data_IF_310318186095
#
_entry.id   IF_310318186095
#
_cell.length_a   1.000
_cell.length_b   1.000
_cell.length_c   1.000
_cell.angle_alpha   90.00
_cell.angle_beta   90.00
_cell.angle_gamma   90.00
#
_symmetry.space_group_name_H-M   'P 1'
#
loop_
_entity.id
_entity.type
_entity.pdbx_description
1 polymer ?
#
# COMPACT_ATOMS: atom_id res chain seq x y z
N UNK A 1 -21.73 -49.12 46.84
CA UNK A 1 -22.59 -49.99 46.07
C UNK A 1 -23.14 -49.21 45.40
N UNK A 2 -23.12 -49.72 43.65
CA UNK A 2 -22.00 -49.94 42.86
C UNK A 2 -22.67 -50.18 41.37
N UNK A 3 -21.16 -49.96 40.38
CA UNK A 3 -21.60 -49.91 39.32
C UNK A 3 -22.95 -50.88 38.30
N UNK A 4 -23.26 -51.01 37.09
CA UNK A 4 -22.62 -51.69 36.82
C UNK A 4 -21.49 -51.13 34.76
N UNK A 5 -20.70 -51.97 35.13
CA UNK A 5 -19.91 -52.17 33.48
C UNK A 5 -19.85 -52.27 32.42
N UNK A 6 -19.57 -52.06 31.41
CA UNK A 6 -19.31 -51.90 30.00
C UNK A 6 -18.71 -53.24 29.39
N UNK A 7 -19.52 -53.96 28.29
CA UNK A 7 -18.97 -54.54 27.03
C UNK A 7 -19.89 -54.33 26.00
N UNK A 8 -18.77 -53.78 24.68
CA UNK A 8 -17.80 -54.57 23.84
C UNK A 8 -18.13 -54.78 22.60
N UNK A 9 -17.28 -54.42 21.60
CA UNK A 9 -17.17 -54.96 20.08
C UNK A 9 -17.62 -53.99 19.28
N UNK A 10 -16.50 -53.41 18.41
CA UNK A 10 -16.33 -53.18 16.86
C UNK A 10 -17.90 -53.67 15.58
N UNK A 11 -17.79 -52.76 14.89
CA UNK A 11 -18.10 -52.68 13.45
C UNK A 11 -17.11 -51.41 12.79
N UNK A 12 -16.43 -51.64 11.85
CA UNK A 12 -15.50 -50.54 11.03
C UNK A 12 -16.36 -49.81 10.31
N UNK A 13 -15.45 -48.35 9.81
CA UNK A 13 -15.83 -47.36 9.19
C UNK A 13 -14.88 -47.30 7.96
N UNK A 14 -15.26 -47.84 7.05
CA UNK A 14 -14.28 -47.91 5.73
C UNK A 14 -14.23 -46.15 5.25
N UNK A 15 -12.99 -45.06 5.09
CA UNK A 15 -13.12 -44.20 4.36
C UNK A 15 -12.01 -44.35 3.28
N UNK A 16 -12.40 -44.31 2.33
CA UNK A 16 -11.55 -44.11 1.04
C UNK A 16 -10.85 -42.35 0.75
N UNK A 17 -9.96 -42.50 1.10
CA UNK A 17 -9.19 -41.15 1.21
C UNK A 17 -8.24 -40.94 0.59
N UNK A 18 -7.77 -40.50 -0.57
CA UNK A 18 -6.67 -40.48 -1.51
C UNK A 18 -5.74 -39.13 -0.87
N UNK A 19 -4.72 -39.59 -0.63
CA UNK A 19 -3.51 -38.15 -0.54
C UNK A 19 -2.33 -38.77 -1.38
N UNK A 20 -1.75 -38.02 -2.19
CA UNK A 20 -0.71 -38.37 -2.76
C UNK A 20 0.22 -37.85 -2.07
N UNK A 21 1.33 -38.51 -1.06
CA UNK A 21 2.46 -37.65 -0.57
C UNK A 21 3.33 -38.49 -1.70
N UNK A 22 4.60 -37.15 -1.88
CA UNK A 22 5.80 -37.27 -2.48
C UNK A 22 6.47 -35.61 -2.80
N UNK A 23 7.70 -35.91 -2.74
CA UNK A 23 8.91 -36.76 -1.91
C UNK A 23 10.00 -35.59 -1.48
N UNK A 24 10.42 -35.69 -0.18
CA UNK A 24 11.68 -34.73 0.18
C UNK A 24 12.80 -35.20 0.20
N UNK A 25 13.68 -35.06 -0.75
CA UNK A 25 15.17 -35.33 -0.95
C UNK A 25 16.34 -34.69 -0.38
N UNK A 26 16.67 -35.49 1.01
CA UNK A 26 17.66 -35.29 1.39
C UNK A 26 19.16 -36.12 0.81
N UNK A 27 19.90 -35.43 0.66
CA UNK A 27 21.10 -36.13 0.14
C UNK A 27 22.24 -35.57 0.54
N UNK A 28 22.76 -36.33 1.92
CA UNK A 28 24.44 -36.27 2.43
C UNK A 28 24.83 -37.45 2.42
N UNK A 29 25.90 -37.48 1.76
CA UNK A 29 27.63 -38.04 1.75
C UNK A 29 27.30 -39.92 1.35
N UNK A 30 28.58 -40.11 0.91
CA UNK A 30 29.66 -40.70 1.29
C UNK A 30 30.92 -40.62 0.00
N UNK A 31 31.89 -40.64 0.43
CA UNK A 31 33.10 -40.94 -0.68
C UNK A 31 33.34 -42.45 -0.66
N UNK A 32 34.07 -42.96 -2.11
CA UNK A 32 34.89 -44.11 -1.47
C UNK A 32 35.89 -44.17 -3.17
N UNK A 33 36.52 -44.06 -2.77
CA UNK A 33 38.53 -44.09 -3.20
C UNK A 33 38.90 -45.21 -3.94
N UNK A 34 39.09 -45.42 -5.25
CA UNK A 34 40.37 -46.34 -6.04
C UNK A 34 40.53 -45.85 -7.33
N UNK A 35 41.21 -45.46 -7.71
CA UNK A 35 42.77 -45.40 -7.53
C UNK A 35 43.90 -45.80 -8.72
N UNK A 36 44.90 -45.03 -9.05
CA UNK A 36 45.81 -44.82 -9.87
C UNK A 36 46.24 -44.20 -11.21
N UNK A 37 47.24 -43.63 -11.86
CA UNK A 37 48.37 -43.21 -11.87
C UNK A 37 49.09 -42.65 -13.14
N UNK A 38 49.26 -41.65 -13.41
CA UNK A 38 50.27 -41.13 -14.22
C UNK A 38 51.12 -40.23 -14.02
N UNK A 39 52.31 -40.28 -13.42
CA UNK A 39 53.46 -39.57 -12.75
C UNK A 39 53.57 -38.45 -14.23
N UNK A 40 54.03 -37.32 -13.98
CA UNK A 40 53.79 -36.25 -14.83
C UNK A 40 54.70 -34.95 -14.32
N UNK A 41 55.71 -34.99 -14.02
CA UNK A 41 56.53 -34.00 -13.34
C UNK A 41 56.41 -32.70 -14.12
N UNK A 42 55.57 -31.75 -13.33
CA UNK A 42 55.39 -30.22 -14.41
C UNK A 42 55.18 -28.96 -13.06
N UNK A 43 56.41 -28.77 -13.61
CA UNK A 43 56.69 -27.23 -12.42
C UNK A 43 55.15 -26.37 -11.93
N UNK A 44 54.69 -26.85 -10.82
CA UNK A 44 53.58 -25.87 -10.66
C UNK A 44 54.23 -24.07 -10.31
N UNK A 45 54.32 -23.29 -11.20
CA UNK A 45 53.95 -22.52 -11.30
C UNK A 45 52.82 -21.50 -10.58
N UNK A 46 52.29 -21.73 -9.30
CA UNK A 46 51.27 -20.59 -8.50
C UNK A 46 51.54 -19.44 -9.10
N UNK A 47 50.46 -19.45 -10.25
CA UNK A 47 49.85 -17.93 -10.54
C UNK A 47 48.38 -17.59 -9.51
N UNK A 48 49.26 -16.71 -8.57
CA UNK A 48 48.32 -16.41 -7.70
C UNK A 48 47.10 -15.84 -8.42
N UNK A 49 46.05 -16.17 -8.73
CA UNK A 49 44.70 -15.37 -9.36
C UNK A 49 43.73 -14.64 -8.03
N UNK A 50 44.81 -13.24 -8.16
CA UNK A 50 44.04 -12.03 -7.46
C UNK A 50 42.22 -11.68 -7.83
N UNK A 51 41.84 -11.78 -6.25
CA UNK A 51 40.76 -11.64 -6.02
C UNK A 51 40.04 -10.66 -7.66
N UNK A 52 39.23 -11.17 -8.46
CA UNK A 52 38.51 -10.22 -9.38
C UNK A 52 37.56 -9.55 -8.76
N UNK A 53 37.85 -8.12 -8.41
CA UNK A 53 36.65 -7.75 -8.45
C UNK A 53 35.44 -7.63 -9.76
N UNK A 54 34.31 -8.17 -8.83
CA UNK A 54 33.16 -8.29 -9.63
C UNK A 54 32.68 -6.80 -9.70
N UNK A 55 32.35 -6.13 -11.20
CA UNK A 55 32.48 -5.38 -11.34
C UNK A 55 31.01 -4.71 -10.31
N UNK A 56 30.99 -3.70 -9.85
CA UNK A 56 30.30 -2.88 -8.59
C UNK A 56 29.01 -3.17 -9.52
N UNK A 57 27.86 -3.09 -8.99
CA UNK A 57 26.55 -3.45 -9.72
C UNK A 57 26.38 -2.08 -10.30
N UNK A 58 25.74 -1.52 -11.39
CA UNK A 58 26.05 -0.06 -11.86
C UNK A 58 25.38 0.66 -10.59
N UNK A 59 25.49 1.79 -10.58
CA UNK A 59 24.83 2.74 -9.27
C UNK A 59 23.51 3.06 -10.23
N UNK A 60 22.15 2.89 -9.40
CA UNK A 60 21.22 3.55 -9.84
C UNK A 60 21.03 4.76 -10.44
N UNK A 61 20.58 5.20 -11.43
CA UNK A 61 20.48 6.25 -11.84
C UNK A 61 19.89 7.81 -10.79
N UNK A 62 20.69 8.73 -10.38
CA UNK A 62 20.11 9.49 -9.95
C UNK A 62 18.63 10.09 -10.06
N UNK A 63 17.43 9.68 -9.10
CA UNK A 63 16.09 10.01 -8.82
C UNK A 63 16.64 11.55 -9.37
N UNK A 64 15.16 12.52 -9.89
CA UNK A 64 15.10 13.39 -10.28
C UNK A 64 14.88 14.17 -8.73
N UNK A 65 15.23 15.63 -9.08
CA UNK A 65 15.10 16.47 -7.74
C UNK A 65 13.91 16.69 -7.26
N UNK A 66 13.00 16.68 -7.56
CA UNK A 66 11.34 16.88 -7.79
C UNK A 66 11.16 15.59 -8.57
N UNK A 67 10.20 14.59 -7.47
CA UNK A 67 9.26 13.60 -8.26
C UNK A 67 8.12 12.99 -7.85
N UNK A 68 7.16 12.69 -8.37
CA UNK A 68 6.28 11.81 -8.13
C UNK A 68 6.71 10.48 -8.53
N UNK A 69 6.66 9.05 -7.47
CA UNK A 69 7.21 7.92 -7.70
C UNK A 69 5.93 6.74 -7.07
N UNK A 70 5.50 6.47 -7.97
CA UNK A 70 4.27 5.59 -7.67
C UNK A 70 4.71 4.02 -7.01
N UNK A 71 5.39 4.15 -5.72
CA UNK A 71 6.00 2.52 -5.24
C UNK A 71 5.16 1.53 -5.70
N UNK A 72 3.87 1.31 -5.20
CA UNK A 72 2.86 0.33 -6.07
C UNK A 72 1.68 0.85 -5.79
N UNK A 73 1.00 0.15 -7.12
CA UNK A 73 0.01 0.56 -8.05
C UNK A 73 -1.16 -0.21 -7.72
N UNK A 74 -1.04 -1.36 -7.30
CA UNK A 74 -1.81 -2.45 -7.07
C UNK A 74 -2.70 -2.23 -6.13
N UNK A 75 -4.12 -2.44 -6.62
CA UNK A 75 -5.87 -2.24 -5.89
C UNK A 75 -5.88 -3.46 -5.19
N UNK A 76 -5.83 -3.73 -4.15
CA UNK A 76 -6.17 -4.75 -2.72
C UNK A 76 -7.81 -5.24 -2.24
N UNK A 77 -7.75 -5.90 -1.48
CA UNK A 77 -6.97 -6.39 -0.54
C UNK A 77 -5.59 -7.83 -0.69
N UNK A 78 -6.45 -8.51 -1.40
CA UNK A 78 -5.69 -9.53 -1.73
C UNK A 78 -4.22 -9.34 -2.45
N UNK A 79 -2.99 -10.28 -2.17
CA UNK A 79 -1.51 -9.81 -2.61
C UNK A 79 -1.92 -10.66 -3.56
N UNK A 80 -0.95 -9.48 -4.83
CA UNK A 80 -0.82 -10.38 -5.96
C UNK A 80 0.68 -10.47 -6.08
N UNK A 81 1.13 -11.71 -6.62
CA UNK A 81 2.36 -12.11 -7.34
C UNK A 81 3.46 -11.09 -8.01
N UNK A 82 4.25 -10.68 -7.07
CA UNK A 82 5.43 -9.34 -7.61
C UNK A 82 4.96 -8.13 -7.86
N UNK A 83 3.79 -8.06 -6.84
CA UNK A 83 2.66 -6.43 -6.64
C UNK A 83 2.68 -6.11 -5.89
N UNK A 84 3.38 -4.69 -5.41
CA UNK A 84 3.14 -3.72 -4.87
C UNK A 84 2.01 -2.79 -4.22
N UNK A 85 1.49 -2.83 -3.33
CA UNK A 85 0.04 -2.49 -2.74
C UNK A 85 -0.14 -0.83 -2.80
N UNK A 86 -1.01 -0.22 -2.97
CA UNK A 86 -0.94 1.02 -3.08
C UNK A 86 -0.03 1.99 -2.28
N UNK A 87 0.87 2.69 -2.83
CA UNK A 87 1.74 3.78 -2.33
C UNK A 87 2.72 5.01 -3.19
N UNK A 88 2.96 5.83 -2.98
CA UNK A 88 3.25 6.67 -4.12
C UNK A 88 4.09 7.98 -2.94
N UNK A 89 5.33 8.31 -3.78
CA UNK A 89 5.87 9.35 -2.78
C UNK A 89 5.96 10.56 -3.66
N UNK A 90 5.85 11.78 -2.91
CA UNK A 90 6.62 12.83 -3.43
C UNK A 90 7.63 13.49 -3.08
N UNK A 91 8.56 13.40 -3.87
CA UNK A 91 9.89 14.02 -3.49
C UNK A 91 10.15 14.94 -3.58
N UNK A 92 10.16 16.22 -3.14
CA UNK A 92 10.60 17.13 -3.18
C UNK A 92 12.32 18.03 -2.76
N UNK A 93 13.06 18.08 -3.39
CA UNK A 93 14.54 18.16 -3.40
C UNK A 93 15.01 17.21 -2.26
N UNK A 94 15.34 17.36 -1.28
CA UNK A 94 15.57 15.89 0.16
C UNK A 94 14.26 15.51 1.18
N UNK A 95 13.12 16.60 0.81
CA UNK A 95 12.08 16.21 1.63
C UNK A 95 10.96 15.38 1.20
N UNK A 96 10.79 14.07 1.71
CA UNK A 96 9.68 13.28 1.60
C UNK A 96 8.14 13.25 1.63
N UNK A 97 7.61 13.12 0.77
CA UNK A 97 5.58 13.07 1.63
C UNK A 97 5.34 11.67 0.78
N UNK A 98 5.31 10.85 1.66
CA UNK A 98 4.13 9.65 1.49
C UNK A 98 3.00 9.33 1.71
N UNK A 99 1.88 8.92 0.60
CA UNK A 99 1.04 9.07 0.37
C UNK A 99 0.80 7.65 0.22
N UNK A 100 0.17 6.84 1.35
CA UNK A 100 -0.64 5.61 1.66
C UNK A 100 0.83 4.79 2.04
N UNK A 101 0.21 3.69 2.63
CA UNK A 101 1.14 2.62 3.13
C UNK A 101 1.15 0.77 2.48
N UNK A 102 0.69 1.17 1.37
CA UNK A 102 -0.09 -0.50 0.86
C UNK A 102 1.58 -1.34 1.09
N UNK A 103 0.47 -2.89 1.11
CA UNK A 103 1.65 -4.05 1.22
C UNK A 103 3.00 -4.05 0.62
N UNK A 104 3.81 -4.21 1.33
CA UNK A 104 5.43 -3.95 0.55
C UNK A 104 5.99 -2.94 0.10
N UNK A 105 5.03 -1.72 0.62
CA UNK A 105 5.78 -0.38 -0.29
C UNK A 105 7.32 -0.13 0.80
N UNK A 106 7.23 -0.35 1.93
CA UNK A 106 8.73 0.01 3.22
C UNK A 106 9.79 -0.43 2.28
N UNK A 107 9.72 -2.16 1.47
CA UNK A 107 10.38 -2.48 0.76
C UNK A 107 10.71 -1.63 -1.02
N UNK A 108 9.75 -1.44 -1.52
CA UNK A 108 9.12 -0.63 -2.86
C UNK A 108 10.65 1.18 -2.36
N UNK A 109 9.67 1.62 -1.20
CA UNK A 109 10.58 2.72 -0.85
C UNK A 109 11.75 2.78 -0.70
N UNK A 110 12.45 1.63 -0.11
CA UNK A 110 14.01 1.44 -0.03
C UNK A 110 14.46 0.90 -0.81
N UNK A 111 13.99 -0.14 -1.85
CA UNK A 111 14.53 -0.25 -3.50
C UNK A 111 14.33 0.88 -4.67
N UNK A 112 13.62 2.14 -4.21
CA UNK A 112 13.94 3.41 -4.77
C UNK A 112 15.35 3.88 -4.37
N UNK A 113 15.90 3.60 -3.57
CA UNK A 113 16.54 4.63 -3.08
C UNK A 113 16.31 5.40 -1.91
N UNK A 114 15.13 5.76 -1.61
CA UNK A 114 14.46 6.89 -0.33
C UNK A 114 15.37 6.19 0.88
N UNK A 115 15.13 7.14 1.76
CA UNK A 115 15.67 6.97 2.79
C UNK A 115 14.41 7.25 4.39
N UNK A 116 14.42 6.61 5.22
CA UNK A 116 13.26 7.08 6.57
C UNK A 116 14.03 8.50 6.85
N UNK A 117 14.97 8.77 6.85
CA UNK A 117 15.57 10.05 7.49
C UNK A 117 14.76 11.14 6.72
N UNK A 118 14.32 10.59 5.24
CA UNK A 118 14.11 12.65 4.49
C UNK A 118 12.82 12.43 4.28
N UNK A 119 11.80 11.42 5.14
CA UNK A 119 10.34 11.48 5.48
C UNK A 119 10.18 12.43 6.30
N UNK A 120 9.25 14.22 5.47
CA UNK A 120 8.66 15.29 5.85
C UNK A 120 6.79 14.70 6.36
N UNK A 121 6.55 13.64 6.02
CA UNK A 121 5.24 13.63 6.44
C UNK A 121 4.49 12.27 5.24
N UNK A 122 3.96 11.67 6.32
CA UNK A 122 2.82 10.48 5.94
C UNK A 122 1.49 10.72 5.11
N UNK A 123 0.92 10.42 4.47
CA UNK A 123 -1.07 10.94 4.47
C UNK A 123 -1.34 9.80 4.00
N UNK A 124 -2.45 8.73 4.71
CA UNK A 124 -3.47 8.00 4.65
C UNK A 124 -4.71 8.59 4.37
N UNK A 125 -4.90 7.82 2.73
CA UNK A 125 -6.54 8.30 2.63
C UNK A 125 -7.56 7.58 2.96
N UNK A 126 -7.35 6.39 3.54
CA UNK A 126 -8.64 5.50 4.57
C UNK A 126 -7.78 4.50 4.96
N UNK A 127 -8.54 3.76 5.83
CA UNK A 127 -7.92 2.59 6.71
C UNK A 127 -8.16 1.29 6.35
N UNK A 128 -8.57 1.09 4.73
CA UNK A 128 -8.53 -0.43 4.34
C UNK A 128 -6.94 -0.85 4.35
N UNK A 129 -6.54 -1.60 4.32
CA UNK A 129 -5.50 -2.72 5.02
C UNK A 129 -4.58 -2.42 3.84
N UNK A 130 -5.38 -2.47 2.19
CA UNK A 130 -4.61 -2.20 1.29
C UNK A 130 -3.78 -1.12 1.26
N UNK A 131 -4.52 -0.02 2.00
CA UNK A 131 -3.74 1.44 2.10
C UNK A 131 -2.71 1.57 3.18
N UNK A 132 -2.66 0.63 4.54
CA UNK A 132 -2.34 1.03 5.43
C UNK A 132 -1.50 -0.32 6.13
N UNK A 133 -1.23 -1.51 5.68
CA UNK A 133 -0.92 -2.66 6.07
C UNK A 133 0.99 -2.49 6.39
N UNK A 134 1.64 -1.94 5.81
CA UNK A 134 3.03 -1.55 5.62
C UNK A 134 3.25 -0.34 6.56
N UNK A 135 2.24 0.45 6.99
CA UNK A 135 2.27 1.66 7.59
C UNK A 135 2.81 1.73 9.04
N UNK A 136 3.26 0.79 9.66
CA UNK A 136 3.82 0.86 11.04
C UNK A 136 5.10 0.08 11.01
N UNK A 137 5.14 -0.55 9.50
CA UNK A 137 6.33 -0.79 9.09
C UNK A 137 7.64 0.07 8.81
N UNK A 138 7.30 1.24 8.53
CA UNK A 138 8.13 2.30 8.35
C UNK A 138 8.91 3.41 9.58
N UNK A 139 8.09 2.97 10.61
CA UNK A 139 8.44 3.20 12.04
C UNK A 139 9.49 2.32 12.76
N UNK A 140 8.56 1.06 12.80
CA UNK A 140 9.29 -0.21 13.17
C UNK A 140 10.52 -0.50 12.93
N UNK A 141 10.70 -1.08 11.56
CA UNK A 141 11.82 -1.16 10.58
C UNK A 141 12.47 0.06 9.39
N UNK A 142 11.59 0.72 9.38
CA UNK A 142 12.38 2.48 8.87
C UNK A 142 12.70 2.71 9.53
N UNK A 143 12.59 3.16 10.72
CA UNK A 143 12.77 4.46 11.77
C UNK A 143 13.98 3.49 12.64
N UNK A 144 14.05 2.05 12.54
CA UNK A 144 15.38 1.55 13.61
C UNK A 144 16.76 2.56 12.62
N UNK A 145 16.59 2.89 11.49
CA UNK A 145 18.03 3.93 10.78
C UNK A 145 17.83 5.55 11.11
N UNK A 146 17.16 5.72 12.28
CA UNK A 146 16.67 6.98 12.42
C UNK A 146 17.84 7.37 13.75
N UNK A 147 18.38 8.68 13.42
CA UNK A 147 19.38 9.47 14.51
C UNK A 147 18.56 9.43 15.62
N UNK A 148 19.51 9.40 17.12
CA UNK A 148 18.71 9.65 18.43
C UNK A 148 18.51 11.27 17.97
N UNK A 149 17.32 11.38 18.75
CA UNK A 149 16.57 12.39 18.91
C UNK A 149 15.87 13.16 17.60
N UNK A 150 15.82 12.50 16.65
CA UNK A 150 14.79 12.51 15.61
C UNK A 150 13.44 13.31 15.97
N UNK A 151 13.34 14.45 15.25
CA UNK A 151 12.07 14.89 15.36
C UNK A 151 10.32 13.84 14.97
N UNK A 152 9.28 13.98 15.62
CA UNK A 152 8.21 13.18 14.87
C UNK A 152 7.86 13.34 13.66
N UNK A 153 7.62 12.12 12.75
CA UNK A 153 7.11 12.56 11.65
C UNK A 153 5.68 12.98 11.83
N UNK A 154 5.00 13.84 10.93
CA UNK A 154 3.27 14.23 11.22
C UNK A 154 3.21 12.71 9.87
N UNK A 155 1.74 12.23 10.21
CA UNK A 155 1.14 11.33 9.81
C UNK A 155 -0.33 12.18 9.40
N UNK A 156 -1.02 11.92 8.65
CA UNK A 156 -1.95 12.88 8.47
C UNK A 156 -3.29 11.78 8.05
N UNK A 157 -4.55 11.43 8.93
CA UNK A 157 -5.09 10.79 8.00
C UNK A 157 -6.25 10.67 9.01
N UNK A 158 -7.34 9.34 8.89
CA UNK A 158 -8.67 9.39 9.03
C UNK A 158 -8.99 9.08 10.65
N UNK A 159 -9.39 9.85 11.44
CA UNK A 159 -10.65 9.84 12.38
C UNK A 159 -11.20 8.51 12.49
N UNK A 160 -11.72 8.46 13.45
CA UNK A 160 -12.64 6.67 14.01
C UNK A 160 -13.72 7.19 12.55
N UNK A 161 -14.73 6.16 12.54
CA UNK A 161 -15.80 6.41 11.59
C UNK A 161 -16.78 7.06 12.66
N UNK A 162 -16.77 6.13 13.73
CA UNK A 162 -17.92 7.00 14.48
C UNK A 162 -19.12 5.87 14.77
N UNK A 163 -19.19 4.60 14.01
CA UNK A 163 -19.65 3.98 13.87
C UNK A 163 -19.67 3.06 12.36
N UNK A 164 -20.33 1.59 12.74
CA UNK A 164 -20.22 0.42 11.34
C UNK A 164 -22.23 0.71 10.84
N UNK A 165 -21.96 1.20 9.71
CA UNK A 165 -23.52 1.18 8.88
C UNK A 165 -23.59 -0.49 9.05
N UNK A 166 -24.95 -0.30 8.89
CA UNK A 166 -26.01 -1.91 8.88
C UNK A 166 -25.62 -2.13 7.74
N UNK A 167 -24.62 -3.88 7.71
CA UNK A 167 -24.71 -4.13 6.31
C UNK A 167 -25.59 -4.45 5.36
N UNK A 168 -25.73 -3.59 4.20
CA UNK A 168 -26.44 -3.57 2.75
C UNK A 168 -26.10 -4.22 2.15
N UNK A 169 -24.53 -4.38 2.11
CA UNK A 169 -24.52 -5.67 0.78
C UNK A 169 -23.68 -7.08 1.25
N UNK A 170 -23.59 -8.11 1.23
CA UNK A 170 -22.89 -9.15 0.96
C UNK A 170 -23.59 -9.66 2.80
N UNK A 171 -23.17 -9.64 3.87
CA UNK A 171 -23.44 -10.64 5.07
C UNK A 171 -24.65 -9.80 5.51
N UNK A 172 -26.05 -10.06 5.95
CA UNK A 172 -27.03 -9.17 6.48
C UNK A 172 -26.53 -9.20 8.09
N UNK A 173 -25.90 -10.07 8.66
CA UNK A 173 -25.43 -10.47 10.06
C UNK A 173 -24.26 -10.53 10.33
N UNK A 174 -23.18 -9.38 9.81
CA UNK A 174 -21.81 -9.84 10.22
C UNK A 174 -21.36 -9.27 11.82
N UNK A 175 -20.05 -10.46 11.70
CA UNK A 175 -19.25 -10.29 13.22
C UNK A 175 -18.89 -8.90 13.35
N UNK A 176 -18.82 -8.57 15.12
CA UNK A 176 -18.26 -7.35 14.70
C UNK A 176 -16.52 -7.55 15.10
N UNK A 177 -15.50 -7.13 14.21
CA UNK A 177 -14.15 -7.45 15.34
C UNK A 177 -14.17 -6.10 15.94
N UNK A 178 -13.43 -6.69 17.69
CA UNK A 178 -13.19 -5.56 18.47
C UNK A 178 -14.45 -4.61 18.86
N UNK A 179 -15.46 -5.47 19.74
CA UNK A 179 -16.52 -4.56 19.65
C UNK A 179 -16.61 -3.35 20.52
N UNK A 180 -15.12 -3.43 21.55
CA UNK A 180 -15.26 -2.26 21.94
C UNK A 180 -14.64 -1.22 21.63
N UNK A 181 -14.35 -1.24 20.10
CA UNK A 181 -13.57 -0.48 19.47
C UNK A 181 -13.68 -0.65 18.01
N UNK A 182 -14.97 -0.80 17.58
CA UNK A 182 -14.65 -1.53 16.01
C UNK A 182 -14.58 -0.38 14.88
N UNK A 183 -14.67 0.77 14.87
CA UNK A 183 -13.90 1.47 13.96
C UNK A 183 -13.14 2.38 14.47
N UNK A 184 -11.89 2.18 14.78
CA UNK A 184 -11.07 2.75 15.19
C UNK A 184 -10.11 4.00 14.41
N UNK A 185 -9.57 5.03 14.85
CA UNK A 185 -9.27 6.46 13.75
C UNK A 185 -7.71 5.89 13.88
N UNK A 186 -6.93 6.44 12.98
CA UNK A 186 -5.19 6.10 12.83
C UNK A 186 -4.71 6.39 14.09
N UNK A 187 -5.09 7.22 14.80
CA UNK A 187 -4.19 7.45 16.52
C UNK A 187 -4.47 6.19 17.31
N UNK A 188 -5.58 5.75 17.12
CA UNK A 188 -6.32 4.29 17.49
C UNK A 188 -5.18 3.45 17.54
N UNK A 189 -5.41 3.24 16.10
CA UNK A 189 -4.56 2.17 14.88
C UNK A 189 -3.21 1.94 15.39
N UNK A 190 -2.36 3.49 15.73
CA UNK A 190 -0.90 3.58 15.65
C UNK A 190 -0.72 2.95 17.37
N UNK A 191 -1.73 3.33 17.98
CA UNK A 191 -1.40 3.06 19.85
C UNK A 191 -1.52 1.24 19.70
N UNK A 192 -2.36 0.67 19.01
CA UNK A 192 -2.22 -0.65 19.23
C UNK A 192 -1.07 -1.20 18.71
N UNK A 193 -0.57 -0.43 17.62
CA UNK A 193 0.29 -1.40 16.83
C UNK A 193 1.50 -0.89 18.18
N UNK A 194 1.85 0.25 19.00
CA UNK A 194 2.29 0.04 19.69
C UNK A 194 2.17 -0.70 20.91
N UNK A 195 1.50 -0.83 21.05
CA UNK A 195 1.36 -2.20 22.16
C UNK A 195 1.77 -3.55 21.59
N UNK A 196 1.50 -3.77 20.52
CA UNK A 196 1.20 -5.03 19.82
C UNK A 196 3.02 -5.49 19.42
N UNK A 197 3.92 -4.08 19.09
CA UNK A 197 4.89 -4.44 18.73
C UNK A 197 5.67 -3.89 20.37
N UNK A 198 5.52 -3.67 20.97
CA UNK A 198 6.09 -3.37 22.35
C UNK A 198 7.23 -4.24 22.99
N UNK A 199 7.53 -5.65 23.03
CA UNK A 199 8.31 -6.57 22.67
C UNK A 199 9.50 -6.38 22.26
N UNK A 200 9.45 -6.07 20.50
CA UNK A 200 9.96 -5.96 20.06
C UNK A 200 11.40 -4.45 20.38
N UNK A 201 10.29 -3.42 20.69
CA UNK A 201 10.81 -2.22 20.85
C UNK A 201 11.49 -2.15 21.81
N UNK A 202 11.03 -2.82 22.70
CA UNK A 202 11.77 -2.83 24.42
C UNK A 202 13.36 -3.44 24.27
N UNK A 203 13.06 -4.32 23.42
CA UNK A 203 14.75 -4.80 23.56
C UNK A 203 15.57 -4.38 22.37
N UNK A 204 15.27 -3.15 21.47
CA UNK A 204 15.89 -2.79 20.53
C UNK A 204 16.34 -1.33 21.38
N UNK A 205 15.65 -0.65 21.97
CA UNK A 205 15.89 0.44 23.29
C UNK A 205 17.17 0.19 23.77
N UNK A 206 17.41 -1.49 24.54
CA UNK A 206 17.98 -1.85 25.34
C UNK A 206 19.24 -2.06 24.60
N UNK A 207 18.81 -2.82 23.33
CA UNK A 207 20.65 -3.59 23.04
C UNK A 207 21.22 -2.95 22.01
N UNK A 208 20.58 -1.53 21.01
CA UNK A 208 21.00 -1.14 20.30
C UNK A 208 20.88 0.09 20.61
N UNK A 209 20.42 0.57 21.55
CA UNK A 209 20.37 2.19 22.33
C UNK A 209 19.68 3.42 21.15
N UNK A 210 18.70 3.11 20.47
CA UNK A 210 17.80 3.01 19.06
C UNK A 210 16.62 4.01 20.19
N UNK A 211 15.86 5.05 19.68
CA UNK A 211 14.86 5.99 20.01
C UNK A 211 13.74 5.10 20.39
N UNK A 212 12.44 5.55 21.03
CA UNK A 212 11.68 4.67 21.13
C UNK A 212 10.65 5.17 19.81
N UNK A 213 10.49 4.27 19.42
CA UNK A 213 9.29 4.28 17.99
C UNK A 213 7.98 4.69 18.08
N UNK A 214 7.66 5.11 19.62
CA UNK A 214 6.57 5.69 19.62
C UNK A 214 6.82 7.33 19.24
N UNK A 215 7.80 7.93 19.47
CA UNK A 215 8.54 9.12 19.74
C UNK A 215 8.64 9.44 18.16
N UNK A 216 8.72 8.78 17.39
CA UNK A 216 8.77 9.03 15.43
C UNK A 216 7.67 9.36 15.05
N UNK A 217 6.57 9.42 15.43
CA UNK A 217 5.14 9.49 14.70
C UNK A 217 4.38 10.36 15.61
N UNK A 218 4.17 11.76 15.13
CA UNK A 218 2.71 12.45 15.60
C UNK A 218 1.96 11.98 14.60
N UNK A 219 0.54 11.41 14.74
CA UNK A 219 -0.62 11.23 14.02
C UNK A 219 -1.29 12.31 14.48
N UNK A 220 -1.79 12.65 13.42
CA UNK A 220 -2.92 14.14 13.30
C UNK A 220 -4.38 13.64 13.07
N UNK A 221 -5.05 13.41 13.20
CA UNK A 221 -5.90 12.83 12.67
C UNK A 221 -7.18 14.00 11.56
N UNK A 222 -7.37 13.83 10.22
CA UNK A 222 -8.04 14.96 9.70
C UNK A 222 -9.21 15.12 10.45
N UNK A 223 -9.78 16.83 10.92
CA UNK A 223 -11.40 17.09 11.26
C UNK A 223 -12.33 17.14 9.86
N UNK A 224 -13.25 16.27 10.27
CA UNK A 224 -13.92 16.19 9.14
C UNK A 224 -15.10 17.44 8.91
N UNK A 225 -15.55 17.83 8.02
CA UNK A 225 -16.94 18.94 8.26
C UNK A 225 -17.83 18.46 8.54
N UNK A 226 -18.48 19.23 9.16
CA UNK A 226 -19.91 19.25 9.53
C UNK A 226 -21.01 18.96 9.29
N UNK A 227 -21.57 17.95 9.49
CA UNK A 227 -22.44 16.71 8.36
C UNK A 227 -22.32 15.56 8.24
N UNK A 228 -20.96 15.18 7.59
CA UNK A 228 -20.31 14.04 7.18
C UNK A 228 -20.35 13.15 8.62
N UNK A 229 -20.69 11.92 8.50
CA UNK A 229 -20.80 11.12 9.58
C UNK A 229 -20.59 9.33 8.16
N UNK A 230 -20.42 8.14 9.34
CA UNK A 230 -20.64 6.88 8.51
C UNK A 230 -21.63 6.46 8.01
N UNK A 231 -22.87 7.44 7.89
CA UNK A 231 -24.39 7.23 7.25
C UNK A 231 -24.08 8.04 6.05
N UNK A 232 -23.52 9.09 6.03
CA UNK A 232 -23.13 10.07 4.78
C UNK A 232 -21.62 10.72 4.70
N UNK A 233 -21.19 9.83 4.35
CA UNK A 233 -19.28 9.57 4.27
C UNK A 233 -18.56 10.51 3.50
N UNK A 234 -19.76 11.22 2.37
CA UNK A 234 -18.62 12.21 1.49
C UNK A 234 -20.06 13.37 1.11
N UNK A 235 -20.86 13.96 2.38
CA UNK A 235 -21.83 15.24 1.89
C UNK A 235 -21.22 16.22 0.92
N UNK A 236 -22.02 16.71 0.23
CA UNK A 236 -21.35 17.87 -0.79
C UNK A 236 -20.46 18.94 -0.29
N UNK A 237 -18.98 19.05 -0.24
CA UNK A 237 -18.20 20.44 0.92
C UNK A 237 -17.41 20.43 -0.47
N UNK A 238 -16.68 21.50 0.11
CA UNK A 238 -15.85 22.25 -0.54
C UNK A 238 -14.58 21.49 0.04
N UNK A 239 -13.01 21.63 -0.53
CA UNK A 239 -11.93 21.10 -0.30
C UNK A 239 -11.70 22.39 0.78
N UNK A 240 -10.60 21.45 1.76
CA UNK A 240 -10.53 22.13 2.68
C UNK A 240 -8.55 22.10 3.47
N UNK A 241 -8.60 22.89 3.83
CA UNK A 241 -6.88 22.77 4.01
C UNK A 241 -6.13 21.27 4.81
N UNK A 242 -5.31 20.94 5.04
CA UNK A 242 -4.69 19.83 5.81
C UNK A 242 -3.66 20.51 6.27
N UNK A 243 -2.40 21.32 5.54
CA UNK A 243 -1.23 21.19 6.40
C UNK A 243 -0.77 22.49 5.01
N UNK A 244 0.31 23.15 5.24
CA UNK A 244 1.36 23.87 4.75
C UNK A 244 2.89 24.09 5.15
N UNK A 245 4.02 23.56 4.10
CA UNK A 245 5.35 23.87 5.00
C UNK A 245 5.34 24.35 3.86
N UNK A 246 7.14 24.66 3.79
CA UNK A 246 8.13 25.47 2.59
C UNK A 246 7.91 24.94 1.71
N UNK A 247 7.38 23.67 1.40
CA UNK A 247 7.66 22.70 0.28
C UNK A 247 6.31 22.59 -0.90
N UNK A 248 5.36 22.28 -0.09
CA UNK A 248 3.66 21.83 -0.15
C UNK A 248 2.71 22.44 0.06
N UNK A 249 1.64 22.67 0.05
CA UNK A 249 0.20 23.23 0.25
C UNK A 249 -0.78 21.83 0.60
N UNK A 250 -1.42 21.25 1.18
CA UNK A 250 -1.82 20.15 0.93
C UNK A 250 -3.41 20.50 1.60
N UNK A 251 -4.63 20.44 -0.05
CA UNK A 251 -6.13 20.26 0.55
C UNK A 251 -6.47 18.87 0.13
N UNK A 252 -7.46 18.95 0.91
CA UNK A 252 -8.10 17.28 0.76
C UNK A 252 -9.66 17.62 0.59
N UNK A 253 -10.29 16.43 0.62
CA UNK A 253 -11.75 16.46 0.81
C UNK A 253 -12.58 14.75 0.91
N UNK A 254 -13.77 15.04 1.06
CA UNK A 254 -14.15 13.48 1.55
C UNK A 254 -14.58 13.16 0.24
N UNK A 255 -14.38 11.83 0.09
CA UNK A 255 -14.75 10.80 -1.26
C UNK A 255 -15.27 9.71 -1.01
N UNK A 256 -16.38 9.39 -1.42
CA UNK A 256 -17.39 8.37 -1.34
C UNK A 256 -16.63 6.90 -1.64
N UNK A 257 -16.39 6.22 -0.65
CA UNK A 257 -16.12 4.79 -0.44
C UNK A 257 -16.68 3.45 -0.08
N UNK A 258 -17.94 3.79 -0.55
CA UNK A 258 -19.24 2.76 0.00
C UNK A 258 -19.35 3.18 1.93
N UNK A 259 -18.92 2.06 2.70
CA UNK A 259 -18.85 2.04 4.13
C UNK A 259 -17.73 2.24 4.62
N UNK A 260 -16.81 2.82 3.99
CA UNK A 260 -15.66 3.53 4.69
C UNK A 260 -15.30 5.00 4.65
N UNK A 261 -15.35 5.09 6.14
CA UNK A 261 -15.21 6.84 6.50
C UNK A 261 -14.42 6.99 7.94
N UNK A 262 -13.62 8.13 7.73
CA UNK A 262 -13.28 8.95 6.59
C UNK A 262 -12.58 8.11 5.50
N UNK A 263 -12.79 8.44 4.12
CA UNK A 263 -11.97 8.47 3.05
C UNK A 263 -11.50 9.68 2.41
N UNK A 264 -10.24 9.91 1.91
CA UNK A 264 -10.51 11.53 1.48
C UNK A 264 -9.01 11.00 0.01
N UNK A 265 -9.85 11.98 -0.86
CA UNK A 265 -8.31 12.84 -1.76
C UNK A 265 -7.92 13.63 -1.46
N UNK A 266 -6.55 13.72 -1.92
CA UNK A 266 -5.44 14.95 -1.56
C UNK A 266 -4.90 15.08 -2.82
N UNK A 267 -4.72 16.88 -2.44
CA UNK A 267 -4.03 17.89 -3.57
C UNK A 267 -3.04 18.37 -2.82
N UNK A 268 -1.78 17.85 -3.35
CA UNK A 268 -0.69 18.70 -3.38
C UNK A 268 -0.01 19.86 -3.97
N UNK A 269 -0.06 21.26 -4.01
CA UNK A 269 0.45 22.50 -4.68
C UNK A 269 1.88 22.40 -3.99
N UNK A 270 2.56 21.93 -5.32
CA UNK A 270 4.35 22.23 -4.93
C UNK A 270 4.39 23.73 -5.07
N UNK A 271 5.36 24.25 -4.78
CA UNK A 271 5.76 25.50 -4.18
C UNK A 271 7.29 25.84 -5.57
N UNK A 272 7.50 24.90 -5.32
CA UNK A 272 8.96 25.11 -5.93
C UNK A 272 9.42 23.69 -7.16
N UNK A 273 9.12 23.37 -8.10
CA UNK A 273 8.52 23.82 -9.38
C UNK A 273 6.76 24.38 -8.64
N UNK A 274 6.38 24.81 -9.24
CA UNK A 274 4.74 25.36 -9.08
C UNK A 274 4.21 24.12 -9.96
N UNK A 275 3.73 23.11 -9.33
CA UNK A 275 3.25 22.08 -9.94
C UNK A 275 2.28 21.26 -8.56
N UNK A 276 0.86 21.03 -9.66
CA UNK A 276 0.06 20.45 -8.69
C UNK A 276 -0.96 18.92 -8.80
N UNK A 277 -0.91 18.12 -7.79
CA UNK A 277 -0.65 16.57 -7.98
C UNK A 277 -2.14 15.89 -6.99
N UNK A 278 -2.90 15.23 -7.76
CA UNK A 278 -4.10 15.37 -6.86
C UNK A 278 -3.94 13.38 -7.36
N UNK A 279 -4.31 13.20 -5.59
CA UNK A 279 -4.57 11.50 -5.80
C UNK A 279 -6.29 11.08 -4.96
N UNK A 280 -6.80 10.34 -5.80
CA UNK A 280 -8.56 10.20 -5.74
C UNK A 280 -7.88 9.29 -4.23
N UNK A 281 -7.65 8.67 -4.05
CA UNK A 281 -7.73 7.90 -3.07
C UNK A 281 -8.60 6.71 -3.32
N UNK A 282 -9.85 5.74 -2.98
CA UNK A 282 -10.33 5.08 -3.21
C UNK A 282 -12.14 5.70 -3.27
N UNK A 283 -12.75 5.76 -4.51
CA UNK A 283 -13.70 6.45 -4.70
C UNK A 283 -14.62 5.87 -5.79
N UNK A 284 -16.43 6.49 -5.43
CA UNK A 284 -16.91 6.53 -7.24
C UNK A 284 -16.43 7.36 -7.42
N UNK A 285 -17.29 7.86 -8.95
CA UNK A 285 -17.42 9.23 -9.18
C UNK A 285 -17.90 10.30 -8.21
N UNK A 286 -16.98 11.33 -8.42
CA UNK A 286 -16.79 12.07 -7.10
C UNK A 286 -16.90 13.40 -7.85
N UNK A 287 -18.01 14.62 -7.09
CA UNK A 287 -18.56 15.92 -7.40
C UNK A 287 -17.28 16.18 -6.50
N UNK A 288 -17.21 15.95 -5.17
CA UNK A 288 -16.00 16.84 -4.41
C UNK A 288 -14.76 16.58 -4.75
N UNK A 289 -14.30 15.37 -5.81
CA UNK A 289 -13.19 15.14 -5.91
C UNK A 289 -12.73 16.07 -7.55
N UNK A 290 -14.01 16.39 -8.09
CA UNK A 290 -13.63 16.78 -9.41
C UNK A 290 -13.50 17.92 -8.77
N UNK A 291 -13.89 18.74 -7.77
CA UNK A 291 -14.07 19.97 -7.22
C UNK A 291 -12.59 20.29 -6.54
N UNK A 292 -11.94 19.29 -5.76
CA UNK A 292 -10.42 19.36 -5.43
C UNK A 292 -10.07 19.33 -6.78
N UNK A 293 -9.98 18.70 -7.72
CA UNK A 293 -8.96 18.05 -8.71
C UNK A 293 -8.40 19.16 -9.87
N UNK A 294 -9.95 20.31 -9.59
CA UNK A 294 -9.95 21.53 -10.86
C UNK A 294 -8.60 22.27 -10.83
N UNK A 295 -8.37 22.20 -12.10
CA UNK A 295 -6.80 22.89 -12.70
C UNK A 295 -5.43 22.32 -11.95
N UNK A 296 -5.74 20.81 -11.72
CA UNK A 296 -4.78 19.93 -11.71
C UNK A 296 -3.67 19.90 -12.45
N UNK A 297 -2.24 19.78 -12.25
CA UNK A 297 -1.28 19.53 -13.41
C UNK A 297 -1.18 17.98 -13.28
N UNK A 298 -1.41 16.82 -12.20
CA UNK A 298 -1.02 15.76 -12.41
C UNK A 298 -2.47 14.98 -11.65
N UNK A 299 -2.97 14.29 -12.10
CA UNK A 299 -4.27 13.59 -11.30
C UNK A 299 -3.83 12.21 -11.41
N UNK A 300 -3.61 11.67 -10.32
CA UNK A 300 -3.53 10.01 -10.22
C UNK A 300 -4.87 9.40 -9.58
N UNK A 301 -5.70 8.84 -10.14
CA UNK A 301 -6.80 8.53 -9.67
C UNK A 301 -6.91 6.79 -9.94
N UNK A 302 -7.51 6.25 -8.75
CA UNK A 302 -8.13 4.48 -9.61
C UNK A 302 -8.54 4.00 -10.05
N UNK A 303 -9.01 2.74 -10.33
CA UNK A 303 -9.96 2.51 -11.43
C UNK A 303 -10.06 1.24 -11.36
N UNK A 304 -11.35 0.39 -11.31
CA UNK A 304 -11.60 -0.26 -11.55
C UNK A 304 -11.69 -0.97 -13.38
N UNK A 305 -11.36 -2.03 -14.19
CA UNK A 305 -11.34 -1.87 -15.34
C UNK A 305 -12.68 -1.95 -15.84
N UNK A 306 -14.38 -2.40 -14.88
CA UNK A 306 -15.62 -2.80 -15.05
C UNK A 306 -15.99 -2.65 -13.66
N UNK A 307 -16.93 -1.95 -13.74
CA UNK A 307 -17.66 -2.13 -12.08
C UNK A 307 -18.98 -3.24 -12.67
N UNK A 308 -19.12 -4.32 -13.56
CA UNK A 308 -19.78 -5.58 -13.09
C UNK A 308 -18.71 -6.30 -12.78
N UNK A 309 -19.84 -7.40 -11.51
CA UNK A 309 -18.43 -8.34 -10.54
C UNK A 309 -18.31 -9.58 -11.27
N UNK A 310 -19.35 -9.90 -12.74
CA UNK A 310 -19.21 -10.75 -13.18
C UNK A 310 -17.79 -10.62 -14.30
N UNK A 311 -17.26 -9.50 -14.74
CA UNK A 311 -15.77 -9.27 -15.36
C UNK A 311 -14.69 -9.72 -14.30
N UNK A 312 -15.08 -9.74 -12.87
CA UNK A 312 -13.86 -10.46 -11.96
C UNK A 312 -13.96 -11.74 -10.94
N UNK A 313 -15.21 -12.18 -12.23
CA UNK A 313 -15.35 -13.74 -12.07
C UNK A 313 -16.59 -13.83 -10.65
N UNK A 314 -17.23 -12.70 -10.36
CA UNK A 314 -17.70 -12.76 -8.86
C UNK A 314 -17.10 -12.85 -7.52
N UNK A 315 -15.87 -12.39 -7.60
CA UNK A 315 -15.30 -12.32 -6.12
C UNK A 315 -15.68 -11.18 -5.24
N UNK A 316 -16.53 -10.40 -5.82
CA UNK A 316 -17.28 -9.06 -5.07
C UNK A 316 -18.33 -9.25 -4.87
N UNK A 317 -19.25 -9.19 -3.85
CA UNK A 317 -20.35 -9.08 -3.95
C UNK A 317 -21.32 -7.93 -4.62
N UNK A 318 -22.57 -8.34 -4.98
CA UNK A 318 -23.25 -7.51 -6.12
C UNK A 318 -23.45 -6.54 -5.60
N UNK A 319 -23.28 -5.42 -6.49
CA UNK A 319 -23.69 -3.85 -6.26
C UNK A 319 -22.44 -3.07 -5.28
N UNK A 320 -21.38 -4.15 -5.20
CA UNK A 320 -20.25 -3.56 -4.15
C UNK A 320 -19.66 -2.72 -5.16
N UNK A 321 -18.85 -2.78 -6.55
CA UNK A 321 -17.80 -2.13 -7.00
C UNK A 321 -18.62 -0.60 -7.39
N UNK A 322 -19.60 -0.75 -7.84
CA UNK A 322 -20.69 0.48 -8.23
C UNK A 322 -20.78 1.40 -7.33
N UNK A 323 -20.84 0.70 -5.95
CA UNK A 323 -21.10 1.88 -4.57
C UNK A 323 -19.43 2.50 -4.40
N UNK A 324 -18.32 2.10 -4.59
CA UNK A 324 -16.89 1.67 -4.06
C UNK A 324 -15.77 2.38 -4.62
N UNK A 325 -16.02 1.92 -6.13
CA UNK A 325 -14.76 2.27 -7.25
C UNK A 325 -15.08 3.10 -7.98
N UNK A 326 -14.45 3.57 -9.11
CA UNK A 326 -14.39 4.08 -10.32
C UNK A 326 -13.99 3.40 -11.29
N UNK A 327 -14.80 3.05 -13.08
CA UNK A 327 -14.65 2.32 -14.08
C UNK A 327 -13.52 2.83 -14.43
N UNK A 328 -12.77 2.66 -15.37
CA UNK A 328 -11.79 3.25 -16.58
C UNK A 328 -12.75 4.30 -17.49
N UNK A 329 -13.78 3.84 -17.79
CA UNK A 329 -14.62 4.97 -18.58
C UNK A 329 -15.17 5.96 -17.48
N UNK A 330 -15.31 5.77 -16.55
CA UNK A 330 -15.77 7.15 -15.75
C UNK A 330 -14.68 7.69 -15.12
N UNK A 331 -13.22 7.45 -15.48
CA UNK A 331 -12.16 8.27 -14.90
C UNK A 331 -11.87 8.80 -16.45
N UNK A 332 -12.24 8.11 -17.63
CA UNK A 332 -12.11 9.44 -18.57
C UNK A 332 -13.12 10.34 -18.47
N UNK A 333 -14.16 9.92 -17.69
CA UNK A 333 -15.45 11.19 -17.67
C UNK A 333 -14.98 12.45 -16.81
N UNK A 334 -14.63 11.51 -15.47
CA UNK A 334 -13.82 12.80 -14.64
C UNK A 334 -12.96 13.51 -15.12
N UNK A 335 -11.92 13.07 -15.76
CA UNK A 335 -10.71 13.50 -16.85
C UNK A 335 -10.95 14.77 -17.74
N UNK A 336 -12.01 13.99 -18.47
CA UNK A 336 -12.65 15.11 -19.20
C UNK A 336 -13.23 16.23 -18.70
N UNK A 337 -13.90 16.71 -17.09
CA UNK A 337 -14.38 17.52 -16.71
C UNK A 337 -12.91 18.15 -16.23
N UNK A 338 -11.86 17.33 -15.68
CA UNK A 338 -10.96 18.44 -14.61
C UNK A 338 -10.15 18.78 -15.35
N UNK A 339 -9.35 17.78 -16.32
CA UNK A 339 -8.76 18.33 -17.90
C UNK A 339 -7.02 18.92 -17.76
N UNK A 340 -6.88 17.51 -16.07
CA UNK A 340 -5.25 17.31 -15.90
C UNK A 340 -4.54 17.54 -16.89
N UNK A 341 -2.83 18.24 -16.49
CA UNK A 341 -1.91 18.12 -17.98
C UNK A 341 -1.54 16.49 -18.36
N UNK A 342 -1.76 15.78 -17.05
CA UNK A 342 -1.45 14.40 -17.11
C UNK A 342 -2.28 13.76 -16.33
N UNK A 343 -2.91 12.76 -16.96
CA UNK A 343 -3.73 11.71 -15.57
C UNK A 343 -2.89 10.38 -15.81
N UNK A 344 -2.80 10.03 -14.36
CA UNK A 344 -1.63 8.75 -13.65
C UNK A 344 -2.91 7.87 -13.80
N UNK A 345 -3.53 6.87 -13.92
CA UNK A 345 -3.82 5.07 -13.52
C UNK A 345 -2.95 4.88 -12.43
N UNK A 346 -3.51 4.75 -10.79
CA UNK A 346 -2.74 3.88 -10.19
C UNK A 346 -4.13 3.06 -9.32
N UNK A 347 -3.69 2.26 -8.63
CA UNK A 347 -4.63 1.61 -7.29
C UNK A 347 -5.88 0.69 -8.40
N UNK A 348 -5.34 -0.09 -8.98
CA UNK A 348 -6.26 -0.62 -10.14
C UNK A 348 -6.31 -2.05 -10.71
N UNK A 349 -6.98 -2.23 -11.00
CA UNK A 349 -7.66 -3.84 -11.12
C UNK A 349 -8.57 -4.48 -12.73
N UNK A 350 -8.05 -5.25 -13.64
CA UNK A 350 -7.07 -5.68 -12.98
C UNK A 350 -5.09 -5.57 -13.51
N UNK A 351 -4.80 -5.95 -12.60
CA UNK A 351 -3.33 -5.18 -12.74
C UNK A 351 -2.17 -5.90 -13.95
N UNK A 352 -2.44 -7.38 -14.80
CA UNK A 352 -2.02 -7.85 -15.93
C UNK A 352 -2.66 -7.36 -17.21
N UNK A 353 -3.62 -6.18 -17.40
CA UNK A 353 -4.23 -6.07 -18.56
C UNK A 353 -3.16 -5.54 -19.35
N UNK A 354 -3.05 -5.01 -20.58
CA UNK A 354 -2.53 -4.74 -21.48
C UNK A 354 -2.67 -3.01 -21.54
N UNK A 355 -1.16 -1.78 -21.31
CA UNK A 355 -1.94 -0.60 -20.71
C UNK A 355 -3.16 -0.17 -22.25
N UNK A 356 -2.69 -0.49 -23.55
CA UNK A 356 -3.27 0.14 -24.62
C UNK A 356 -5.10 -0.35 -24.39
N UNK A 357 -5.59 -1.56 -23.65
CA UNK A 357 -7.13 -1.71 -22.99
C UNK A 357 -7.62 -0.43 -22.27
N UNK A 358 -6.84 -0.23 -21.46
CA UNK A 358 -7.32 0.99 -20.46
C UNK A 358 -7.03 2.35 -21.24
N UNK A 359 -6.02 2.52 -21.78
CA UNK A 359 -6.64 3.99 -22.66
C UNK A 359 -7.81 3.89 -23.34
N UNK A 360 -7.74 2.85 -24.31
CA UNK A 360 -8.98 2.26 -25.06
C UNK A 360 -10.42 2.81 -24.24
N UNK A 361 -10.54 2.54 -22.96
CA UNK A 361 -11.53 2.66 -22.39
C UNK A 361 -11.53 4.32 -22.02
N UNK A 362 -10.19 4.30 -21.19
CA UNK A 362 -10.40 5.95 -21.15
C UNK A 362 -10.60 7.13 -21.63
N UNK A 363 -9.81 6.73 -23.08
CA UNK A 363 -9.97 7.95 -24.29
C UNK A 363 -11.28 7.85 -25.28
N UNK A 364 -12.69 6.90 -24.52
CA UNK A 364 -13.75 7.36 -24.92
C UNK A 364 -14.46 8.32 -24.94
N UNK A 365 -13.59 9.08 -23.66
CA UNK A 365 -14.34 10.90 -23.27
C UNK A 365 -13.19 11.23 -22.74
N UNK A 366 -11.34 11.22 -22.68
CA UNK A 366 -10.76 11.93 -22.28
C UNK A 366 -9.47 11.35 -23.14
N UNK A 367 -8.99 12.42 -24.37
CA UNK A 367 -8.18 12.25 -25.25
C UNK A 367 -6.69 12.77 -24.80
N UNK A 368 -6.69 13.57 -22.97
CA UNK A 368 -5.29 13.83 -22.96
C UNK A 368 -4.28 13.18 -22.56
N UNK A 369 -3.01 13.25 -21.94
CA UNK A 369 -1.90 12.64 -21.18
C UNK A 369 -2.34 11.80 -20.94
N UNK A 370 -2.47 10.21 -20.92
CA UNK A 370 -2.40 9.36 -20.09
C UNK A 370 -1.20 8.32 -19.89
N UNK A 371 -1.31 7.91 -18.50
CA UNK A 371 -0.58 7.02 -18.45
C UNK A 371 -0.75 5.79 -17.38
N UNK A 372 -0.81 4.44 -18.06
CA UNK A 372 -0.93 3.61 -17.09
C UNK A 372 -0.15 3.12 -15.77
N UNK A 373 0.40 3.54 -14.97
CA UNK A 373 1.46 3.58 -14.03
C UNK A 373 1.57 1.73 -13.67
N UNK A 374 2.97 2.08 -13.20
CA UNK A 374 3.53 0.52 -12.41
C UNK A 374 4.66 1.15 -11.69
N UNK A 375 4.75 -0.14 -10.90
CA UNK A 375 5.34 -0.15 -9.72
C UNK A 375 6.93 0.65 -9.63
N UNK A 376 7.19 1.14 -8.69
CA UNK A 376 8.48 2.21 -9.05
C UNK A 376 7.97 2.93 -9.93
N UNK A 377 7.78 3.29 -11.10
CA UNK A 377 7.96 4.48 -12.24
C UNK A 377 7.63 5.77 -11.26
N UNK A 378 8.51 6.48 -11.84
CA UNK A 378 9.26 7.81 -11.74
C UNK A 378 8.61 9.32 -12.60
N UNK A 379 8.11 9.96 -12.52
CA UNK A 379 7.99 11.12 -13.10
C UNK A 379 8.22 12.30 -12.73
N UNK A 380 9.48 12.80 -13.32
CA UNK A 380 9.79 14.55 -12.92
C UNK A 380 9.07 15.44 -12.87
N UNK A 381 9.11 16.55 -12.25
CA UNK A 381 8.05 17.52 -11.89
C UNK A 381 8.81 18.72 -12.21
#
# INVERSE_FOLDING_TARGET
MTQPKLHGMHQACDHSGASIVAAVSSRRSALTAAGLAVVGAGVLATSACGPGESPAPPSPAALPENALITLGVAAGPPPTPNKIGISSVLKIGGDLYLIDCGLGSLNAFTNAGLQFNDLKAIFITHLHTDHIADYYSFFLSGGFQAPPGRAPIPVYGPGPAGGLPPSEIGNPNPATVNPANPTPGLAATTEALHQAFAYSSNIFIRDYGIDNVQDLAKVIEIPVPAGSDYRNTAPKVSPFPVVSDDNVSVTTTLVPHYDVYPAFAFRFDVKNPAVSITFSGDTTKSDNLVALANGTDILVHEAMFSLDTAYYGNVFPPDYLPKSHTSAEQVGEVAAVVKPKHLILSHYAPDDLPDSQWLDKINQNYSGRTTVAKDGQIFAL
#
